data_IF_393917874797
#
_entry.id   IF_393917874797
#
_cell.length_a   1.000
_cell.length_b   1.000
_cell.length_c   1.000
_cell.angle_alpha   90.00
_cell.angle_beta   90.00
_cell.angle_gamma   90.00
#
_symmetry.space_group_name_H-M   'P 1'
#
loop_
_entity.id
_entity.type
_entity.pdbx_description
1 polymer ?
#
# COMPACT_ATOMS: atom_id res chain seq x y z
N UNK A 1 42.72 -2.73 -28.97
CA UNK A 1 41.76 -3.32 -28.55
C UNK A 1 41.01 -2.48 -27.30
N UNK A 2 41.72 -2.09 -26.30
CA UNK A 2 41.36 -1.13 -25.21
C UNK A 2 40.51 -0.08 -26.07
N UNK A 3 40.70 0.58 -26.87
CA UNK A 3 39.76 1.63 -27.40
C UNK A 3 38.00 0.97 -27.45
N UNK A 4 37.96 0.19 -28.36
CA UNK A 4 37.07 -1.05 -28.57
C UNK A 4 36.16 -1.31 -27.16
N UNK A 5 36.97 -1.50 -26.31
CA UNK A 5 35.76 -2.25 -25.32
C UNK A 5 35.54 -0.74 -24.09
N UNK A 6 36.37 0.42 -23.88
CA UNK A 6 36.12 1.18 -23.45
C UNK A 6 34.65 2.42 -24.31
N UNK A 7 34.55 2.51 -25.75
CA UNK A 7 33.13 2.46 -26.80
C UNK A 7 32.17 1.49 -26.54
N UNK A 8 32.52 0.25 -26.29
CA UNK A 8 31.29 -0.38 -25.97
C UNK A 8 31.02 -0.31 -24.70
N UNK A 9 31.47 -0.24 -23.63
CA UNK A 9 30.80 -0.04 -22.07
C UNK A 9 30.03 1.70 -21.93
N UNK A 10 30.60 2.35 -22.81
CA UNK A 10 30.00 3.60 -23.05
C UNK A 10 28.48 3.73 -23.66
N UNK A 11 28.50 3.10 -24.42
CA UNK A 11 26.92 2.41 -25.28
C UNK A 11 26.11 1.58 -24.53
N UNK A 12 26.73 1.02 -23.45
CA UNK A 12 25.68 -0.16 -22.81
C UNK A 12 25.69 1.16 -21.59
N UNK A 13 26.20 1.87 -20.74
CA UNK A 13 25.70 2.56 -19.99
C UNK A 13 24.57 3.43 -20.52
N UNK A 14 24.74 3.97 -21.75
CA UNK A 14 23.67 4.96 -22.36
C UNK A 14 22.28 4.84 -22.46
N UNK A 15 22.48 3.23 -22.67
CA UNK A 15 21.38 2.10 -22.86
C UNK A 15 20.09 1.79 -21.78
N UNK A 16 21.21 1.47 -20.86
CA UNK A 16 20.80 1.25 -19.18
C UNK A 16 19.88 2.83 -18.63
N UNK A 17 20.54 4.06 -18.55
CA UNK A 17 20.06 5.16 -18.53
C UNK A 17 18.71 5.78 -19.07
N UNK A 18 18.72 5.04 -20.51
CA UNK A 18 17.62 5.64 -21.17
C UNK A 18 15.89 5.26 -20.75
N UNK A 19 16.05 4.16 -19.64
CA UNK A 19 14.72 3.22 -19.56
C UNK A 19 13.97 4.53 -19.08
N UNK A 20 14.69 5.51 -17.96
CA UNK A 20 13.75 6.38 -17.12
C UNK A 20 12.86 7.08 -17.60
N UNK A 21 13.06 7.86 -19.28
CA UNK A 21 13.06 8.68 -19.49
C UNK A 21 11.79 8.27 -21.08
N UNK A 22 11.95 7.26 -20.79
CA UNK A 22 11.22 5.87 -21.61
C UNK A 22 9.92 5.79 -21.65
N UNK A 23 9.06 6.46 -20.40
CA UNK A 23 7.96 6.18 -19.95
C UNK A 23 7.14 6.74 -20.60
N UNK A 24 6.60 6.01 -21.30
CA UNK A 24 5.43 5.88 -22.46
C UNK A 24 4.33 6.84 -21.79
N UNK A 25 3.22 7.93 -21.99
CA UNK A 25 2.59 8.68 -21.92
C UNK A 25 1.21 7.69 -22.43
N UNK A 26 0.87 6.83 -21.36
CA UNK A 26 -0.37 6.41 -21.61
C UNK A 26 -1.77 7.70 -21.97
N UNK A 27 -1.64 7.19 -23.16
CA UNK A 27 -2.66 8.14 -23.43
C UNK A 27 -4.27 7.76 -23.54
N UNK A 28 -4.66 7.46 -22.28
CA UNK A 28 -5.76 7.40 -22.09
C UNK A 28 -7.43 7.60 -22.73
N UNK A 29 -7.36 7.10 -24.04
CA UNK A 29 -8.85 7.60 -24.81
C UNK A 29 -10.12 7.63 -23.77
N UNK A 30 -10.25 8.52 -22.41
CA UNK A 30 -11.46 7.96 -21.86
C UNK A 30 -12.20 9.23 -22.12
N UNK A 31 -13.83 9.17 -22.50
CA UNK A 31 -14.78 10.01 -22.17
C UNK A 31 -14.55 10.78 -20.81
N UNK A 32 -15.17 11.81 -20.81
CA UNK A 32 -15.15 12.83 -20.13
C UNK A 32 -16.76 11.87 -18.99
N UNK A 33 -16.53 11.81 -17.83
CA UNK A 33 -17.22 11.34 -16.61
C UNK A 33 -18.21 12.32 -16.40
N UNK A 34 -18.50 13.38 -17.54
CA UNK A 34 -19.28 14.36 -17.01
C UNK A 34 -20.96 14.29 -17.20
N UNK A 35 -21.38 13.01 -18.07
CA UNK A 35 -22.29 12.53 -18.39
C UNK A 35 -23.06 11.28 -17.97
N UNK A 36 -22.28 10.74 -16.64
CA UNK A 36 -22.39 9.36 -16.70
C UNK A 36 -23.56 9.24 -15.55
N UNK A 37 -24.62 8.55 -14.95
CA UNK A 37 -25.51 8.54 -14.53
C UNK A 37 -24.96 8.30 -13.15
N UNK A 38 -25.49 9.09 -12.09
CA UNK A 38 -24.98 8.70 -10.89
C UNK A 38 -24.62 7.32 -10.46
N UNK A 39 -24.28 6.56 -9.98
CA UNK A 39 -24.68 5.10 -9.56
C UNK A 39 -24.43 4.91 -8.20
N UNK A 40 -25.28 4.91 -7.75
CA UNK A 40 -25.61 4.76 -5.95
C UNK A 40 -24.52 3.85 -5.48
N UNK A 41 -23.73 4.21 -4.86
CA UNK A 41 -22.27 3.86 -4.07
C UNK A 41 -23.02 3.28 -2.95
N UNK A 42 -23.01 1.68 -2.65
CA UNK A 42 -22.86 1.30 -1.11
C UNK A 42 -22.38 2.34 -0.12
N UNK A 43 -22.88 2.62 1.33
CA UNK A 43 -22.16 3.84 2.02
C UNK A 43 -21.65 2.78 3.30
N UNK A 44 -21.21 1.77 2.72
CA UNK A 44 -19.92 1.06 4.03
C UNK A 44 -18.91 1.99 4.44
N UNK A 45 -18.93 2.16 5.78
CA UNK A 45 -17.82 2.17 6.32
C UNK A 45 -16.81 1.79 6.27
N UNK A 46 -15.81 2.19 5.27
CA UNK A 46 -14.32 1.48 5.02
C UNK A 46 -13.53 1.90 6.27
N UNK A 47 -13.59 2.61 7.20
CA UNK A 47 -12.89 2.63 7.82
C UNK A 47 -13.24 2.29 9.51
N UNK A 48 -14.53 1.73 9.69
CA UNK A 48 -15.26 0.96 10.39
C UNK A 48 -14.25 -0.26 11.24
N UNK A 49 -13.88 0.25 12.40
CA UNK A 49 -13.39 -0.45 13.34
C UNK A 49 -13.54 -1.36 14.42
N UNK A 50 -13.37 -3.06 14.22
CA UNK A 50 -13.99 -4.32 15.57
C UNK A 50 -14.06 -3.63 16.70
N UNK A 51 -14.42 -4.37 17.58
CA UNK A 51 -13.91 -4.50 19.20
C UNK A 51 -12.61 -5.00 19.07
N UNK A 52 -12.66 -6.32 17.96
CA UNK A 52 -11.33 -7.23 18.60
C UNK A 52 -9.90 -6.05 17.81
N UNK A 53 -10.16 -5.15 16.82
CA UNK A 53 -9.24 -4.18 16.68
C UNK A 53 -8.56 -3.66 17.57
N UNK A 54 -10.09 -3.08 18.30
CA UNK A 54 -9.50 -1.93 19.37
C UNK A 54 -8.88 -2.73 20.48
N UNK A 55 -8.99 -4.10 21.00
CA UNK A 55 -8.45 -4.75 21.86
C UNK A 55 -7.05 -5.59 21.45
N UNK A 56 -7.16 -5.15 20.02
CA UNK A 56 -5.34 -5.35 19.77
C UNK A 56 -4.62 -4.13 19.66
N UNK A 57 -5.38 -3.12 19.44
CA UNK A 57 -4.35 -2.21 19.90
C UNK A 57 -3.95 -1.90 20.92
N UNK A 58 -4.90 -2.19 22.17
CA UNK A 58 -4.57 -1.83 23.69
C UNK A 58 -3.40 -3.05 23.79
N UNK A 59 -3.13 -4.05 23.40
CA UNK A 59 -2.17 -4.89 23.62
C UNK A 59 -0.75 -4.35 22.51
N UNK A 60 -0.94 -4.02 21.22
CA UNK A 60 0.02 -3.54 20.75
C UNK A 60 0.68 -2.24 21.18
N UNK A 61 0.10 -1.15 21.37
CA UNK A 61 0.45 -0.45 21.76
C UNK A 61 1.11 0.71 23.13
N UNK A 62 -0.11 -0.25 23.63
CA UNK A 62 0.64 0.12 25.65
C UNK A 62 0.10 1.58 25.86
N UNK A 63 0.07 1.17 27.23
CA UNK A 63 -0.16 3.05 27.56
C UNK A 63 0.90 4.28 27.70
N UNK A 64 2.45 3.65 27.60
CA UNK A 64 3.24 4.43 27.81
C UNK A 64 4.04 5.31 26.76
N UNK A 65 4.02 3.88 25.30
CA UNK A 65 4.77 4.62 23.95
C UNK A 65 4.34 5.82 23.52
N UNK A 66 5.60 6.29 23.80
CA UNK A 66 5.59 7.87 22.91
C UNK A 66 4.80 8.18 21.73
N UNK A 67 4.39 8.84 22.00
CA UNK A 67 3.99 9.24 20.62
C UNK A 67 4.37 9.32 19.07
N UNK A 68 5.57 9.80 19.25
CA UNK A 68 6.77 9.37 18.24
C UNK A 68 6.88 7.89 18.03
N UNK A 69 6.85 7.37 18.46
CA UNK A 69 6.84 5.82 18.32
C UNK A 69 5.80 5.04 17.97
N UNK A 70 4.38 5.72 18.01
CA UNK A 70 3.11 4.29 17.96
C UNK A 70 3.04 4.43 16.43
N UNK A 71 3.64 5.46 15.44
CA UNK A 71 3.00 4.69 13.88
C UNK A 71 4.03 3.89 13.72
N UNK A 72 5.47 3.91 14.02
CA UNK A 72 6.47 2.45 13.78
C UNK A 72 6.16 1.41 14.48
N UNK A 73 5.45 1.40 16.31
CA UNK A 73 5.10 0.27 16.62
C UNK A 73 3.96 -0.40 15.94
N UNK A 74 2.58 0.40 15.56
CA UNK A 74 1.72 -0.28 14.31
C UNK A 74 1.69 -0.92 13.13
N UNK A 75 2.70 0.04 12.81
CA UNK A 75 3.39 -1.21 11.54
C UNK A 75 4.35 -2.37 11.84
N UNK A 76 4.43 -2.48 12.83
CA UNK A 76 5.18 -3.87 13.16
C UNK A 76 4.73 -4.46 13.67
N UNK A 77 3.53 -4.29 14.22
CA UNK A 77 2.01 -5.24 14.98
C UNK A 77 1.12 -5.26 14.18
N UNK A 78 1.26 -4.86 12.82
CA UNK A 78 0.45 -5.58 12.01
C UNK A 78 1.32 -6.04 10.58
N UNK A 79 2.14 -6.49 10.83
CA UNK A 79 3.21 -6.61 9.93
C UNK A 79 3.94 -8.01 10.34
N UNK A 80 4.54 -7.84 11.12
CA UNK A 80 4.67 -9.24 11.71
C UNK A 80 4.48 -10.00 11.89
N UNK A 81 4.99 -11.21 11.93
CA UNK A 81 4.20 -12.68 11.62
C UNK A 81 3.74 -13.66 13.00
N UNK A 82 4.21 -12.68 14.14
CA UNK A 82 4.15 -13.31 15.33
C UNK A 82 3.05 -12.13 16.06
N UNK A 83 2.85 -11.14 15.50
CA UNK A 83 1.80 -10.34 15.84
C UNK A 83 0.03 -10.39 14.79
N UNK A 84 -0.17 -9.65 14.40
CA UNK A 84 -1.10 -9.44 13.36
C UNK A 84 -0.99 -10.58 12.23
N UNK A 85 0.68 -10.56 11.55
CA UNK A 85 1.10 -10.99 10.19
C UNK A 85 0.33 -11.03 9.12
N UNK A 86 -0.31 -9.28 8.80
CA UNK A 86 -0.35 -9.30 7.53
C UNK A 86 0.14 -9.51 6.36
N UNK A 87 -0.58 -10.34 5.37
CA UNK A 87 0.24 -10.50 3.81
C UNK A 87 -0.57 -10.14 3.11
N UNK A 88 0.33 -9.80 1.88
CA UNK A 88 0.35 -8.65 0.25
C UNK A 88 -0.56 -9.80 -0.32
N UNK A 89 -1.97 -9.91 -0.53
CA UNK A 89 -2.81 -10.10 -1.75
C UNK A 89 -2.88 -9.07 -2.92
N UNK A 90 -2.64 -9.08 -4.02
CA UNK A 90 -3.18 -8.34 -4.89
C UNK A 90 -4.69 -8.55 -5.09
N UNK A 91 -5.93 -9.30 -5.32
CA UNK A 91 -6.34 -9.19 -5.63
C UNK A 91 -7.86 -9.02 -4.56
N UNK A 92 -7.36 -8.45 -3.57
CA UNK A 92 -8.29 -8.04 -2.23
C UNK A 92 -7.97 -6.89 -1.65
N UNK A 93 -8.74 -5.94 -2.23
CA UNK A 93 -9.41 -4.79 -2.13
C UNK A 93 -10.62 -4.65 -0.39
N UNK A 94 -10.23 -4.72 0.72
CA UNK A 94 -10.84 -4.66 1.47
C UNK A 94 -11.06 -3.57 2.58
N UNK A 95 -12.16 -3.69 3.49
CA UNK A 95 -12.38 -2.74 4.54
C UNK A 95 -11.71 -2.78 5.73
N UNK A 96 -11.25 -1.87 6.69
CA UNK A 96 -10.33 -2.09 7.43
C UNK A 96 -10.86 -3.22 8.72
N UNK A 97 -11.96 -3.24 8.61
CA UNK A 97 -12.36 -4.57 10.01
C UNK A 97 -12.54 -5.87 9.02
N UNK A 98 -12.44 -5.93 7.37
CA UNK A 98 -12.20 -7.39 6.91
C UNK A 98 -10.49 -8.10 6.77
N UNK A 99 -9.88 -6.62 6.62
CA UNK A 99 -8.37 -6.49 6.34
C UNK A 99 -7.81 -7.32 7.54
N UNK A 100 -8.50 -6.98 9.04
CA UNK A 100 -7.81 -7.58 10.28
C UNK A 100 -8.08 -8.55 10.34
N UNK A 101 -9.64 -9.21 9.64
CA UNK A 101 -9.98 -10.38 10.13
C UNK A 101 -9.70 -11.04 9.14
N UNK A 102 -9.32 -10.76 7.74
CA UNK A 102 -8.04 -11.73 6.97
C UNK A 102 -6.80 -12.03 7.02
N UNK A 103 -6.66 -11.07 7.66
CA UNK A 103 -4.79 -10.49 7.86
C UNK A 103 -3.89 -10.83 6.91
N UNK A 104 -4.88 -9.99 5.37
CA UNK A 104 -4.47 -10.01 4.17
C UNK A 104 -5.07 -9.15 3.42
N UNK A 105 -4.60 -7.96 2.40
CA UNK A 105 -5.09 -7.43 1.62
C UNK A 105 -3.81 -7.15 0.54
N UNK A 106 -4.50 -6.39 -0.17
CA UNK A 106 -3.56 -5.43 -1.26
C UNK A 106 -3.31 -3.74 -0.60
N UNK A 107 -2.68 -3.26 -0.84
CA UNK A 107 -2.26 -2.05 -0.87
C UNK A 107 -3.47 -0.71 -0.38
N UNK A 108 -4.55 -0.64 -1.13
CA UNK A 108 -5.74 -0.33 -0.60
C UNK A 108 -6.33 -0.69 0.84
N UNK A 109 -6.48 -2.10 1.15
CA UNK A 109 -6.64 -2.54 2.11
C UNK A 109 -5.53 -2.18 3.69
N UNK A 110 -4.46 -2.70 3.15
CA UNK A 110 -3.60 -2.64 4.38
C UNK A 110 -3.62 -0.71 4.66
N UNK A 111 -3.90 0.28 3.56
CA UNK A 111 -3.83 1.57 3.93
C UNK A 111 -5.20 1.95 4.84
N UNK A 112 -6.15 1.29 4.88
CA UNK A 112 -7.19 1.42 5.07
C UNK A 112 -7.37 0.74 6.97
N UNK A 113 -6.66 -0.49 6.80
CA UNK A 113 -6.42 -0.97 7.87
C UNK A 113 -5.49 0.14 8.71
N UNK A 114 -4.55 0.33 8.36
CA UNK A 114 -3.39 1.22 8.71
C UNK A 114 -4.03 2.75 9.38
N UNK A 115 -4.73 2.87 8.62
CA UNK A 115 -5.10 4.45 8.80
C UNK A 115 -6.13 4.57 9.92
N UNK A 116 -7.39 3.08 9.55
CA UNK A 116 -8.27 3.25 10.96
C UNK A 116 -7.30 3.01 12.74
N UNK A 117 -6.42 2.30 12.91
CA UNK A 117 -5.76 2.15 13.97
C UNK A 117 -4.80 3.31 14.22
N UNK A 118 -4.58 4.03 13.37
CA UNK A 118 -2.82 5.11 13.40
C UNK A 118 -3.66 5.89 14.45
#
# INVERSE_FOLDING_TARGET
MAQSQLAAGLLLAIALLSGCAAQRELTLDVAPLVSQPDVPLDETDILAMSPAMLAFLDNALGADVPRSQRTGRLARAILEPGALGFSYDALRTLTAADAFDQRRGNCLAFSNLFIAMA
#
